data_IF_734977863685
#
_entry.id   IF_734977863685
#
_cell.length_a   1.000
_cell.length_b   1.000
_cell.length_c   1.000
_cell.angle_alpha   90.00
_cell.angle_beta   90.00
_cell.angle_gamma   90.00
#
_symmetry.space_group_name_H-M   'P 1'
#
loop_
_entity.id
_entity.type
_entity.pdbx_description
1 polymer ?
#
# COMPACT_ATOMS: atom_id res chain seq x y z
N UNK A 1 25.47 38.19 11.39
CA UNK A 1 25.35 36.93 11.51
C UNK A 1 23.45 36.75 11.76
N UNK A 2 22.67 37.48 13.07
CA UNK A 2 21.55 37.41 13.50
C UNK A 2 21.07 37.34 11.78
N UNK A 3 21.19 38.53 11.49
CA UNK A 3 20.64 38.96 9.51
C UNK A 3 20.58 37.22 8.82
N UNK A 4 21.10 36.71 8.65
CA UNK A 4 21.38 35.52 7.85
C UNK A 4 20.51 34.63 8.00
N UNK A 5 20.46 34.19 9.72
CA UNK A 5 19.90 33.28 10.45
C UNK A 5 18.35 33.35 10.39
N UNK A 6 17.61 34.90 10.03
CA UNK A 6 16.62 34.91 10.04
C UNK A 6 16.32 35.03 8.31
N UNK A 7 16.98 35.53 7.77
CA UNK A 7 17.18 35.32 6.14
C UNK A 7 16.71 33.84 5.73
N UNK A 8 17.52 33.04 6.34
CA UNK A 8 17.39 31.12 6.39
C UNK A 8 15.86 30.95 6.74
N UNK A 9 15.54 31.57 7.75
CA UNK A 9 14.29 31.10 7.94
C UNK A 9 13.04 31.56 7.29
N UNK A 10 13.28 32.39 7.05
CA UNK A 10 12.56 33.51 5.90
C UNK A 10 12.19 32.69 4.31
N UNK A 11 13.54 32.37 3.70
CA UNK A 11 13.66 31.27 2.37
C UNK A 11 13.37 30.19 3.16
N UNK A 12 13.22 29.33 3.87
CA UNK A 12 12.81 28.33 4.72
C UNK A 12 11.07 28.31 4.86
N UNK A 13 10.62 29.09 4.73
CA UNK A 13 9.20 29.28 5.08
C UNK A 13 8.62 29.44 3.22
N UNK A 14 9.68 29.82 2.60
CA UNK A 14 9.17 30.22 0.95
C UNK A 14 8.85 28.91 0.18
N UNK A 15 9.67 28.12 1.09
CA UNK A 15 10.29 26.78 -0.01
C UNK A 15 11.33 26.56 -0.90
N UNK A 16 12.12 27.74 -0.70
CA UNK A 16 13.04 28.42 -1.39
C UNK A 16 14.67 27.44 -0.42
N UNK A 17 14.53 26.42 -0.21
CA UNK A 17 15.62 25.41 0.50
C UNK A 17 16.77 25.28 0.22
N UNK A 18 17.16 25.35 -1.11
CA UNK A 18 18.85 25.50 -0.99
C UNK A 18 19.28 26.55 -0.95
N UNK A 19 18.74 28.19 -1.57
CA UNK A 19 18.77 29.08 -0.91
C UNK A 19 18.67 29.51 0.64
N UNK A 20 17.88 28.88 1.53
CA UNK A 20 18.05 28.96 3.35
C UNK A 20 19.21 28.17 3.26
N UNK A 21 19.39 26.95 3.10
CA UNK A 21 20.55 25.89 3.24
C UNK A 21 22.13 26.78 3.28
N UNK A 22 22.36 27.53 2.07
CA UNK A 22 23.30 28.32 1.90
C UNK A 22 23.62 29.70 3.16
N UNK A 23 22.31 30.15 3.64
CA UNK A 23 21.85 31.04 4.63
C UNK A 23 22.66 30.59 5.95
N UNK A 24 22.17 29.11 6.26
CA UNK A 24 22.56 28.51 7.50
C UNK A 24 23.73 28.21 7.50
N UNK A 25 24.32 27.71 6.60
CA UNK A 25 25.71 26.96 5.98
C UNK A 25 26.68 28.55 6.43
N UNK A 26 26.27 29.91 6.26
CA UNK A 26 27.24 30.37 6.28
C UNK A 26 27.32 31.26 7.87
N UNK A 27 26.07 31.12 8.45
CA UNK A 27 26.25 31.17 10.09
C UNK A 27 26.74 30.33 10.84
N UNK A 28 27.11 28.96 10.20
CA UNK A 28 27.30 27.99 11.09
C UNK A 28 29.48 28.05 10.53
N UNK A 29 29.72 28.62 9.39
CA UNK A 29 30.84 28.82 9.57
C UNK A 29 31.06 29.68 10.61
N UNK A 30 30.69 31.00 10.57
CA UNK A 30 30.74 31.32 11.78
C UNK A 30 30.62 30.99 13.50
N UNK A 31 29.37 30.36 13.54
CA UNK A 31 29.49 30.05 14.86
C UNK A 31 29.15 28.40 14.84
N UNK A 32 29.76 27.62 14.85
CA UNK A 32 29.29 25.85 14.53
C UNK A 32 28.69 25.26 15.22
N UNK A 33 28.49 26.13 16.45
CA UNK A 33 27.37 24.83 17.57
C UNK A 33 25.95 26.10 18.04
N UNK A 34 25.70 26.32 16.87
CA UNK A 34 23.96 27.25 17.09
C UNK A 34 23.49 25.76 16.40
N UNK A 35 22.47 25.46 17.56
CA UNK A 35 21.94 24.74 17.75
C UNK A 35 20.52 24.94 16.77
N UNK A 36 20.02 26.36 17.39
CA UNK A 36 18.76 26.59 16.60
C UNK A 36 19.15 26.56 14.87
N UNK A 37 20.38 26.88 14.21
CA UNK A 37 20.87 26.63 13.05
C UNK A 37 21.07 25.73 12.83
N UNK A 38 21.44 24.94 13.03
CA UNK A 38 21.66 23.58 13.03
C UNK A 38 20.54 22.18 13.07
N UNK A 39 19.39 22.81 13.51
CA UNK A 39 18.15 22.51 13.46
C UNK A 39 17.41 23.04 12.42
N UNK A 40 17.95 24.03 11.74
CA UNK A 40 16.80 24.97 10.80
C UNK A 40 17.74 24.17 9.39
N UNK A 41 18.68 24.02 9.61
CA UNK A 41 19.31 23.06 8.31
C UNK A 41 19.48 21.72 8.39
N UNK A 42 18.77 21.41 9.24
CA UNK A 42 18.48 19.81 9.35
C UNK A 42 17.15 19.74 8.59
N UNK A 43 16.17 20.89 8.57
CA UNK A 43 14.94 20.92 8.31
C UNK A 43 14.46 20.70 6.81
N UNK A 44 15.62 22.07 6.75
CA UNK A 44 16.00 22.00 5.43
C UNK A 44 16.06 20.85 4.29
N UNK A 45 17.45 20.34 5.08
CA UNK A 45 17.82 19.33 3.94
C UNK A 45 17.21 17.97 3.94
N UNK A 46 16.23 17.89 5.24
CA UNK A 46 15.00 16.96 5.08
C UNK A 46 14.07 17.44 3.76
N UNK A 47 13.69 18.42 3.69
CA UNK A 47 12.81 19.06 3.09
C UNK A 47 13.33 18.97 1.29
N UNK A 48 14.45 19.00 1.05
CA UNK A 48 15.56 18.79 -0.23
C UNK A 48 15.74 17.00 -0.03
N UNK A 49 15.26 15.75 0.66
CA UNK A 49 15.49 15.19 0.77
C UNK A 49 17.12 14.35 0.82
N UNK A 50 17.70 15.53 1.24
CA UNK A 50 18.82 14.75 1.60
C UNK A 50 19.38 14.33 3.05
N UNK A 51 18.12 13.43 3.14
CA UNK A 51 18.36 13.06 4.55
C UNK A 51 19.37 12.41 5.32
N UNK A 52 20.43 11.44 4.77
CA UNK A 52 21.55 11.56 5.80
C UNK A 52 22.48 12.63 5.82
N UNK A 53 22.64 13.39 5.01
CA UNK A 53 23.04 15.03 5.47
C UNK A 53 22.19 15.56 6.73
N UNK A 54 20.66 15.54 6.57
CA UNK A 54 19.66 15.91 7.89
C UNK A 54 20.19 15.28 9.10
N UNK A 55 20.48 14.06 9.03
CA UNK A 55 21.01 13.14 9.85
C UNK A 55 22.06 13.33 10.76
N UNK A 56 23.21 13.59 9.85
CA UNK A 56 24.65 14.08 9.93
C UNK A 56 24.51 15.75 11.43
N UNK A 57 23.81 16.28 10.28
CA UNK A 57 23.45 17.91 10.84
C UNK A 57 22.80 17.78 12.56
N UNK A 58 21.51 16.96 12.28
CA UNK A 58 21.10 17.09 14.14
C UNK A 58 21.63 16.12 14.72
N UNK A 59 22.08 15.21 14.66
CA UNK A 59 23.36 14.87 15.38
C UNK A 59 23.95 15.49 16.17
N UNK A 60 24.86 16.66 15.72
CA UNK A 60 25.68 17.23 15.97
C UNK A 60 24.69 18.71 17.00
N UNK A 61 23.95 18.88 16.40
CA UNK A 61 22.41 19.57 17.33
C UNK A 61 22.24 18.77 18.40
N UNK A 62 22.03 17.34 18.70
CA UNK A 62 22.02 16.61 20.15
C UNK A 62 23.01 16.16 20.56
N UNK A 63 24.00 16.40 19.81
CA UNK A 63 25.43 15.76 20.96
C UNK A 63 25.60 17.35 21.66
N UNK A 64 25.20 18.32 21.21
CA UNK A 64 25.16 19.63 22.76
C UNK A 64 23.94 19.83 23.45
N UNK A 65 22.56 19.50 22.82
CA UNK A 65 21.57 19.30 23.58
C UNK A 65 20.99 17.84 23.72
N UNK A 66 21.43 17.13 24.59
CA UNK A 66 20.81 15.81 24.33
C UNK A 66 19.04 15.49 24.40
N UNK A 67 18.89 16.38 25.47
CA UNK A 67 17.32 15.82 25.56
C UNK A 67 16.92 17.16 25.53
N UNK A 68 17.05 17.98 24.53
CA UNK A 68 15.80 18.73 23.59
C UNK A 68 14.92 18.45 23.04
N UNK A 69 13.87 18.05 23.08
CA UNK A 69 12.37 17.65 22.70
C UNK A 69 12.32 17.86 21.32
N UNK A 70 12.83 19.29 21.19
CA UNK A 70 12.57 19.71 19.07
C UNK A 70 13.62 19.24 18.54
N UNK A 71 14.98 18.64 19.34
CA UNK A 71 15.44 17.98 18.55
C UNK A 71 15.56 16.90 18.66
N UNK A 72 15.21 16.29 19.40
CA UNK A 72 14.89 14.64 19.23
C UNK A 72 13.68 14.54 18.54
N UNK A 73 12.87 14.78 18.43
CA UNK A 73 11.22 15.29 17.41
C UNK A 73 11.94 15.20 16.02
N UNK A 74 12.65 16.36 15.18
CA UNK A 74 13.28 16.65 13.88
C UNK A 74 14.29 14.80 14.33
N UNK A 75 15.16 14.76 14.59
CA UNK A 75 15.93 13.63 15.02
C UNK A 75 15.15 12.48 14.45
N UNK A 76 13.99 12.16 15.13
CA UNK A 76 12.73 10.71 14.59
C UNK A 76 12.10 11.50 13.28
N UNK A 77 12.12 11.73 12.87
CA UNK A 77 10.96 12.74 11.86
C UNK A 77 12.32 12.54 10.27
N UNK A 78 13.43 13.05 10.94
CA UNK A 78 14.66 12.23 10.28
C UNK A 78 14.75 10.86 10.04
N UNK A 79 15.09 10.17 10.78
CA UNK A 79 15.19 8.62 10.93
C UNK A 79 13.95 7.72 10.30
N UNK A 80 12.43 8.76 10.48
CA UNK A 80 11.13 8.02 9.64
C UNK A 80 11.34 8.38 8.09
N UNK A 81 11.79 9.35 8.02
CA UNK A 81 12.07 9.60 6.17
C UNK A 81 13.68 8.97 5.96
N UNK A 82 14.28 8.12 6.39
CA UNK A 82 15.35 7.14 5.95
C UNK A 82 14.83 5.77 5.91
N UNK A 83 14.13 5.69 6.55
CA UNK A 83 13.34 4.15 7.06
C UNK A 83 13.94 3.15 8.41
N UNK A 84 14.47 4.49 8.92
CA UNK A 84 14.56 3.78 10.22
C UNK A 84 13.69 3.89 11.45
N UNK A 85 12.94 3.04 10.99
CA UNK A 85 11.49 2.83 11.84
C UNK A 85 11.55 2.86 13.36
N UNK A 86 12.54 1.62 13.32
CA UNK A 86 12.73 1.52 15.15
C UNK A 86 13.04 2.16 15.69
N UNK A 87 14.15 3.16 15.14
CA UNK A 87 14.80 4.02 16.05
C UNK A 87 14.44 5.54 16.48
N UNK A 88 13.23 6.09 14.79
CA UNK A 88 12.47 6.66 15.02
C UNK A 88 11.31 6.56 16.18
N UNK A 89 11.24 5.27 16.51
CA UNK A 89 10.01 5.22 17.38
C UNK A 89 10.79 5.22 18.93
N UNK A 90 11.98 4.62 19.11
CA UNK A 90 12.79 5.04 20.64
C UNK A 90 13.28 6.35 20.79
N UNK A 91 12.96 6.78 19.65
CA UNK A 91 13.36 8.77 19.68
C UNK A 91 11.70 8.86 20.52
N UNK A 92 10.72 8.64 19.72
CA UNK A 92 9.16 9.35 19.66
C UNK A 92 8.98 9.17 21.29
N UNK A 93 9.35 7.37 21.70
CA UNK A 93 9.14 6.90 23.18
C UNK A 93 9.98 8.16 24.05
N UNK A 94 11.09 7.95 24.06
CA UNK A 94 11.88 8.89 24.56
C UNK A 94 11.19 10.48 24.95
N UNK A 95 10.66 11.18 24.29
CA UNK A 95 9.95 12.34 24.24
C UNK A 95 8.84 12.19 25.07
N UNK A 96 7.91 11.00 24.93
CA UNK A 96 7.00 10.46 25.33
C UNK A 96 7.17 10.37 26.81
N UNK A 97 8.33 10.19 27.39
CA UNK A 97 8.43 9.99 29.04
C UNK A 97 8.99 10.98 29.45
N UNK A 98 9.53 12.04 28.56
CA UNK A 98 9.74 13.53 28.99
C UNK A 98 8.68 14.58 28.97
N UNK A 99 7.58 14.13 28.07
CA UNK A 99 6.74 14.83 27.98
C UNK A 99 5.52 14.14 27.20
N UNK A 100 4.83 13.32 28.08
CA UNK A 100 3.50 12.45 27.81
C UNK A 100 2.72 12.92 26.66
N UNK A 101 1.97 14.56 27.20
CA UNK A 101 1.24 14.98 26.59
C UNK A 101 1.74 15.84 25.00
N UNK A 102 3.33 15.37 24.52
CA UNK A 102 3.83 15.75 23.28
C UNK A 102 2.54 15.43 22.25
N UNK A 103 2.11 16.23 21.85
CA UNK A 103 1.05 15.32 20.59
C UNK A 103 2.34 15.41 19.03
N UNK A 104 2.97 15.60 18.87
CA UNK A 104 4.18 15.43 17.66
C UNK A 104 4.51 14.02 18.11
N UNK A 105 4.94 13.74 18.70
CA UNK A 105 5.57 12.37 19.49
C UNK A 105 4.44 11.25 19.18
N UNK A 106 3.54 11.97 19.94
CA UNK A 106 1.95 11.14 19.58
C UNK A 106 1.41 10.50 18.16
N UNK A 107 1.30 11.50 17.43
CA UNK A 107 1.53 11.55 15.79
C UNK A 107 2.28 10.78 15.31
N UNK A 108 3.87 10.90 15.40
CA UNK A 108 4.86 9.79 14.51
C UNK A 108 5.15 8.78 15.19
N UNK A 109 4.52 8.33 16.36
CA UNK A 109 4.37 7.30 17.48
C UNK A 109 3.11 6.09 16.14
N UNK A 110 1.84 6.97 15.90
CA UNK A 110 1.02 6.64 15.53
C UNK A 110 1.13 6.52 13.76
N UNK A 111 1.93 6.74 13.25
CA UNK A 111 1.85 7.09 12.02
C UNK A 111 3.68 5.63 11.59
N UNK A 112 4.23 5.66 12.79
CA UNK A 112 4.94 4.56 12.48
C UNK A 112 4.33 3.27 13.14
N UNK A 113 3.38 3.13 13.84
CA UNK A 113 2.56 1.78 13.85
C UNK A 113 1.93 1.73 12.75
N UNK A 114 1.40 2.38 11.52
CA UNK A 114 1.02 2.51 10.25
C UNK A 114 2.48 1.68 9.59
N UNK A 115 3.51 1.81 9.80
CA UNK A 115 4.74 1.39 9.00
C UNK A 115 5.29 0.47 9.20
N UNK A 116 4.85 -0.65 9.91
CA UNK A 116 5.58 -1.58 10.43
C UNK A 116 6.42 -2.48 9.90
N UNK A 117 7.45 -2.78 9.98
CA UNK A 117 8.45 -3.41 8.99
C UNK A 117 7.82 -4.88 8.11
N UNK A 118 6.88 -5.19 9.37
CA UNK A 118 6.28 -6.26 8.72
C UNK A 118 4.92 -6.40 9.25
N UNK A 119 4.08 -6.88 8.27
CA UNK A 119 2.58 -7.17 7.87
C UNK A 119 2.37 -8.38 7.71
N UNK A 120 1.17 -8.77 8.46
CA UNK A 120 0.60 -10.03 8.81
C UNK A 120 -0.76 -9.82 8.75
N UNK A 121 -1.69 -10.92 7.81
CA UNK A 121 -2.76 -10.77 7.26
C UNK A 121 -3.37 -11.98 7.89
N UNK A 122 -4.93 -12.48 8.15
CA UNK A 122 -5.50 -13.42 8.06
C UNK A 122 -6.81 -13.33 7.74
N UNK A 123 -7.44 -14.23 6.33
CA UNK A 123 -8.78 -13.79 6.29
C UNK A 123 -9.06 -14.79 5.64
N UNK A 124 -10.79 -15.09 5.37
CA UNK A 124 -11.53 -15.92 4.84
C UNK A 124 -12.52 -15.84 4.81
N UNK A 125 -12.68 -16.10 3.49
CA UNK A 125 -13.76 -15.84 2.26
C UNK A 125 -14.76 -17.04 1.98
N UNK A 126 -16.19 -16.78 1.94
CA UNK A 126 -16.95 -17.58 2.06
C UNK A 126 -18.00 -17.05 0.58
N UNK A 127 -18.58 -18.31 0.04
CA UNK A 127 -19.43 -17.97 -1.19
C UNK A 127 -20.76 -19.15 -0.97
N UNK A 128 -21.77 -18.28 -1.50
CA UNK A 128 -23.26 -19.55 -1.44
C UNK A 128 -23.69 -19.47 -3.13
N UNK A 129 -23.99 -20.24 -3.82
CA UNK A 129 -24.37 -20.57 -4.96
C UNK A 129 -25.95 -21.23 -4.72
N UNK A 130 -26.88 -20.67 -5.89
CA UNK A 130 -28.12 -21.01 -5.80
C UNK A 130 -28.25 -22.72 -6.16
N UNK A 131 -27.50 -23.34 -6.77
CA UNK A 131 -27.51 -24.41 -7.61
C UNK A 131 -26.44 -25.43 -7.41
N UNK A 132 -24.99 -24.87 -6.85
CA UNK A 132 -24.01 -25.77 -6.65
C UNK A 132 -23.29 -25.52 -4.91
N UNK A 133 -22.68 -26.45 -4.54
CA UNK A 133 -22.03 -26.49 -2.97
C UNK A 133 -21.58 -25.21 -2.77
N UNK A 134 -21.21 -24.52 -1.42
CA UNK A 134 -20.10 -23.45 -1.40
C UNK A 134 -18.73 -23.31 -1.20
N UNK A 135 -18.59 -22.30 -1.21
CA UNK A 135 -16.52 -22.42 -1.68
C UNK A 135 -16.31 -21.65 -0.39
N UNK A 136 -15.20 -21.81 0.16
CA UNK A 136 -14.57 -21.43 1.06
C UNK A 136 -12.97 -21.57 0.77
N UNK A 137 -12.65 -20.35 1.13
CA UNK A 137 -10.79 -20.03 1.58
C UNK A 137 -10.66 -19.30 2.23
N UNK A 138 -9.03 -20.02 2.84
CA UNK A 138 -8.89 -19.00 4.16
C UNK A 138 -7.21 -18.38 3.64
N UNK A 139 -7.13 -17.24 4.09
CA UNK A 139 -5.64 -16.73 3.15
C UNK A 139 -4.91 -16.19 4.52
N UNK A 140 -3.54 -16.39 4.48
CA UNK A 140 -2.68 -15.82 4.78
C UNK A 140 -1.35 -15.43 4.39
N UNK A 141 -1.19 -13.88 4.97
CA UNK A 141 -0.29 -13.47 4.10
C UNK A 141 0.59 -12.56 5.32
N UNK A 142 2.08 -12.63 4.46
CA UNK A 142 2.99 -12.01 5.81
C UNK A 142 3.86 -11.30 4.23
N UNK A 143 3.92 -9.46 4.89
CA UNK A 143 4.67 -8.72 3.96
C UNK A 143 5.75 -8.03 4.91
N UNK A 144 7.23 -7.68 4.50
CA UNK A 144 8.48 -7.73 4.55
C UNK A 144 9.12 -6.58 3.97
N UNK A 145 9.00 -5.26 4.66
CA UNK A 145 9.31 -4.19 4.02
C UNK A 145 11.17 -4.05 4.21
N UNK A 146 11.91 -4.39 3.27
CA UNK A 146 13.39 -4.80 3.51
C UNK A 146 14.36 -3.31 3.56
N UNK A 147 13.78 -2.59 2.90
CA UNK A 147 14.11 -1.33 2.74
C UNK A 147 13.01 -0.39 2.00
N UNK A 148 13.20 0.63 2.16
CA UNK A 148 12.33 2.01 1.93
C UNK A 148 11.87 1.32 0.31
N UNK A 149 12.76 0.91 -0.29
CA UNK A 149 12.30 0.43 -2.10
C UNK A 149 12.25 -0.87 -2.06
N UNK A 150 12.55 -2.09 -1.34
CA UNK A 150 11.71 -3.28 -1.49
C UNK A 150 11.20 -3.73 -0.23
N UNK A 151 10.03 -4.42 -0.95
CA UNK A 151 9.44 -5.06 -0.22
C UNK A 151 8.53 -6.43 -0.58
N UNK A 152 8.67 -7.57 0.01
CA UNK A 152 8.36 -8.89 -0.46
C UNK A 152 6.97 -9.38 0.33
N UNK A 153 5.97 -9.81 -0.49
CA UNK A 153 5.03 -10.50 0.12
C UNK A 153 5.07 -11.85 -0.38
N UNK A 154 4.61 -12.76 0.78
CA UNK A 154 4.37 -14.07 0.98
C UNK A 154 2.65 -14.17 1.34
N UNK A 155 1.95 -15.04 0.55
CA UNK A 155 0.65 -15.59 0.70
C UNK A 155 0.50 -16.68 0.56
N UNK A 156 -0.49 -17.54 1.35
CA UNK A 156 -0.28 -19.04 1.46
C UNK A 156 -2.15 -18.87 1.16
N UNK A 157 -2.82 -19.78 0.55
CA UNK A 157 -3.97 -19.85 0.58
C UNK A 157 -4.32 -21.31 0.55
N UNK A 158 -5.73 -22.07 1.72
CA UNK A 158 -6.59 -22.86 1.67
C UNK A 158 -7.50 -22.81 1.08
N UNK A 159 -8.43 -23.60 0.12
CA UNK A 159 -9.17 -23.55 -1.15
C UNK A 159 -10.28 -24.79 -0.57
N UNK A 160 -11.54 -24.47 -0.27
CA UNK A 160 -12.36 -25.78 0.05
C UNK A 160 -13.48 -25.30 -1.27
N UNK A 161 -13.91 -26.04 -2.36
CA UNK A 161 -14.68 -25.44 -3.68
C UNK A 161 -15.32 -27.11 -4.29
N UNK A 162 -16.66 -27.16 -3.83
CA UNK A 162 -17.13 -28.21 -4.67
C UNK A 162 -16.82 -29.71 -3.94
N UNK A 163 -16.29 -30.12 -3.48
CA UNK A 163 -16.01 -31.24 -2.68
C UNK A 163 -14.52 -30.96 -2.72
N UNK A 164 -13.67 -30.48 -3.55
CA UNK A 164 -12.32 -30.40 -3.60
C UNK A 164 -11.62 -29.46 -2.63
N UNK A 165 -10.47 -29.59 -2.57
CA UNK A 165 -9.54 -28.77 -1.32
C UNK A 165 -7.99 -28.88 -2.36
N UNK A 166 -7.54 -27.55 -2.42
CA UNK A 166 -6.28 -27.05 -2.60
C UNK A 166 -5.36 -26.03 -1.57
N UNK A 167 -4.03 -25.99 -1.93
CA UNK A 167 -3.29 -24.82 -1.15
C UNK A 167 -2.22 -24.29 -2.15
N UNK A 168 -2.15 -23.27 -1.82
CA UNK A 168 -1.18 -22.58 -2.83
C UNK A 168 0.47 -21.97 -1.87
N UNK A 169 1.21 -21.40 -2.69
CA UNK A 169 1.73 -20.37 -2.04
C UNK A 169 2.35 -19.83 -2.96
N UNK A 170 2.21 -18.21 -2.71
CA UNK A 170 2.39 -16.83 -3.84
C UNK A 170 3.29 -16.37 -3.01
N UNK A 171 4.67 -15.88 -4.12
CA UNK A 171 5.78 -14.80 -3.21
C UNK A 171 5.77 -13.66 -4.72
N UNK A 172 5.87 -12.70 -3.82
CA UNK A 172 6.06 -11.39 -5.15
C UNK A 172 7.09 -10.51 -4.24
N UNK A 173 7.20 -10.02 -5.31
CA UNK A 173 8.75 -8.42 -4.59
C UNK A 173 8.44 -7.10 -5.45
N UNK A 174 8.58 -6.25 -4.53
CA UNK A 174 7.85 -5.06 -5.14
C UNK A 174 9.21 -3.97 -5.09
N UNK A 175 9.96 -3.56 -6.20
CA UNK A 175 10.46 -2.59 -6.25
C UNK A 175 10.29 -1.34 -6.47
N UNK A 176 10.54 -0.55 -5.76
CA UNK A 176 10.02 1.15 -5.89
C UNK A 176 11.52 1.61 -6.60
N UNK A 177 11.45 2.00 -7.99
CA UNK A 177 12.78 2.51 -9.02
C UNK A 177 12.88 4.00 -8.51
N UNK A 178 11.68 4.91 -8.45
CA UNK A 178 11.57 6.58 -7.96
C UNK A 178 10.42 6.54 -7.07
N UNK A 179 10.71 7.70 -6.38
CA UNK A 179 9.17 8.19 -5.54
C UNK A 179 7.65 7.81 -5.99
N UNK A 180 7.98 7.51 -7.46
CA UNK A 180 6.70 7.42 -8.45
C UNK A 180 6.54 6.08 -9.16
N UNK A 181 7.27 5.66 -9.08
CA UNK A 181 7.53 4.43 -10.03
C UNK A 181 7.85 3.35 -9.23
N UNK A 182 7.04 2.02 -9.47
CA UNK A 182 7.26 0.81 -8.85
C UNK A 182 7.70 -0.26 -9.70
N UNK A 183 7.86 -1.15 -9.41
CA UNK A 183 7.57 -2.45 -10.37
C UNK A 183 7.53 -3.81 -9.51
N UNK A 184 6.37 -4.70 -9.39
CA UNK A 184 6.52 -6.13 -8.58
C UNK A 184 6.30 -7.06 -9.78
N UNK A 185 7.17 -7.76 -9.57
CA UNK A 185 6.95 -9.80 -10.23
C UNK A 185 6.78 -10.64 -9.36
N UNK A 186 6.38 -11.36 -9.51
CA UNK A 186 5.81 -12.61 -8.03
C UNK A 186 5.45 -13.59 -9.12
N UNK A 187 5.22 -14.76 -8.31
CA UNK A 187 4.52 -16.58 -9.20
C UNK A 187 4.17 -17.02 -8.17
N UNK A 188 3.56 -17.81 -7.78
CA UNK A 188 3.08 -18.98 -7.15
C UNK A 188 2.80 -20.00 -8.05
N UNK A 189 2.53 -21.31 -6.88
CA UNK A 189 2.82 -22.89 -7.17
C UNK A 189 1.28 -23.37 -5.98
N UNK A 190 0.72 -24.26 -6.80
CA UNK A 190 -0.34 -24.98 -6.10
C UNK A 190 -0.15 -26.57 -5.79
N UNK A 191 -0.67 -27.16 -4.91
CA UNK A 191 -0.42 -28.36 -4.70
C UNK A 191 -1.48 -29.36 -5.53
N UNK A 192 -2.25 -28.53 -5.76
CA UNK A 192 -3.29 -29.58 -6.86
C UNK A 192 -3.69 -28.15 -8.13
N UNK A 193 -4.08 -29.03 -8.97
CA UNK A 193 -4.48 -28.26 -10.65
C UNK A 193 -6.26 -27.99 -10.80
N UNK A 194 -7.00 -29.02 -10.10
CA UNK A 194 -8.34 -28.78 -10.48
C UNK A 194 -9.02 -27.42 -10.31
N UNK A 195 -8.61 -26.91 -8.98
CA UNK A 195 -9.78 -25.57 -9.08
C UNK A 195 -8.93 -24.57 -8.67
N UNK A 196 -7.59 -24.50 -8.70
CA UNK A 196 -6.89 -23.48 -9.14
C UNK A 196 -5.51 -23.69 -10.03
N UNK A 197 -4.75 -22.31 -10.45
CA UNK A 197 -3.41 -22.83 -11.06
C UNK A 197 -2.85 -23.32 -10.38
N UNK A 198 -2.00 -24.45 -11.45
CA UNK A 198 -0.90 -25.37 -10.65
C UNK A 198 0.26 -24.45 -10.86
N UNK A 199 0.71 -23.43 -11.22
CA UNK A 199 1.67 -22.04 -11.60
C UNK A 199 1.15 -21.07 -11.82
N UNK A 200 1.66 -19.94 -11.21
CA UNK A 200 1.29 -18.35 -12.08
C UNK A 200 2.40 -17.83 -11.54
N UNK A 201 2.45 -16.84 -12.67
CA UNK A 201 3.53 -15.54 -12.88
C UNK A 201 3.04 -14.45 -13.38
N UNK A 202 3.81 -13.54 -12.94
CA UNK A 202 3.04 -11.92 -12.72
C UNK A 202 4.26 -11.37 -12.88
N UNK A 203 4.01 -9.74 -13.52
CA UNK A 203 4.36 -8.42 -13.39
C UNK A 203 3.34 -7.38 -13.57
N UNK A 204 4.22 -6.51 -12.51
CA UNK A 204 3.36 -5.19 -11.98
C UNK A 204 3.98 -3.88 -12.80
N UNK A 205 3.93 -3.01 -13.16
CA UNK A 205 4.28 -1.58 -13.25
C UNK A 205 3.16 -0.56 -13.09
N UNK A 206 3.75 0.28 -11.68
CA UNK A 206 2.90 1.51 -11.77
C UNK A 206 3.58 2.49 -11.57
N UNK A 207 2.59 3.78 -12.25
CA UNK A 207 3.26 5.33 -11.90
C UNK A 207 2.23 5.98 -11.34
N UNK A 208 2.43 7.07 -10.21
CA UNK A 208 1.96 7.73 -9.38
C UNK A 208 2.19 9.26 -10.39
N UNK A 209 1.23 10.44 -10.34
CA UNK A 209 1.42 11.49 -10.89
C UNK A 209 0.62 12.50 -10.00
N UNK A 210 0.87 13.43 -9.53
CA UNK A 210 0.40 14.56 -8.59
C UNK A 210 -0.37 15.53 -10.16
N UNK A 211 -1.60 15.54 -9.67
CA UNK A 211 -2.39 16.60 -10.40
C UNK A 211 -2.86 17.83 -9.91
N UNK A 212 -2.58 18.78 -10.64
CA UNK A 212 -3.10 20.25 -9.94
C UNK A 212 -4.13 20.51 -10.35
N UNK A 213 -5.01 19.74 -10.30
CA UNK A 213 -6.41 19.96 -10.77
C UNK A 213 -7.62 19.99 -9.25
N UNK A 214 -8.42 20.89 -8.94
CA UNK A 214 -9.52 21.29 -7.74
C UNK A 214 -10.14 19.97 -7.67
N UNK A 215 -10.50 19.27 -8.05
CA UNK A 215 -11.13 17.73 -8.32
C UNK A 215 -10.34 16.74 -8.05
N UNK A 216 -8.77 16.65 -8.59
CA UNK A 216 -8.33 15.35 -8.84
C UNK A 216 -6.81 16.00 -8.26
N UNK A 217 -6.83 15.36 -7.07
CA UNK A 217 -5.07 15.79 -6.11
C UNK A 217 -4.10 15.02 -6.78
N UNK A 218 -4.33 13.65 -7.49
CA UNK A 218 -3.59 12.57 -7.81
C UNK A 218 -3.97 11.22 -9.11
N UNK A 219 -3.33 10.65 -9.56
CA UNK A 219 -3.29 9.93 -10.36
C UNK A 219 -2.30 8.59 -10.54
N UNK A 220 -3.10 7.43 -9.89
CA UNK A 220 -1.75 6.04 -10.16
C UNK A 220 -2.61 5.63 -11.42
N UNK A 221 -1.25 5.33 -12.06
CA UNK A 221 -2.05 4.01 -13.32
C UNK A 221 -1.16 2.94 -13.02
N UNK A 222 -1.42 1.67 -13.15
CA UNK A 222 -0.62 0.64 -13.15
C UNK A 222 -1.06 -0.63 -14.40
N UNK A 223 -0.02 -1.52 -14.77
CA UNK A 223 -0.13 -2.53 -15.77
C UNK A 223 0.31 -3.51 -15.11
N UNK A 224 -0.70 -4.80 -15.06
CA UNK A 224 -0.51 -6.31 -15.02
C UNK A 224 -0.34 -6.80 -15.85
N UNK A 225 0.32 -8.00 -16.06
CA UNK A 225 0.72 -9.34 -17.07
C UNK A 225 0.71 -10.24 -16.47
N UNK A 226 -0.36 -10.98 -16.08
CA UNK A 226 -0.51 -12.08 -15.67
C UNK A 226 -0.59 -13.84 -15.98
N UNK A 227 0.28 -14.19 -15.89
CA UNK A 227 -0.01 -15.99 -16.64
C UNK A 227 -0.10 -16.85 -15.96
N UNK A 228 -1.24 -17.92 -16.03
CA UNK A 228 -1.62 -18.97 -15.70
C UNK A 228 -1.67 -20.13 -16.32
N UNK A 229 -1.41 -21.17 -15.24
CA UNK A 229 -1.30 -22.79 -15.87
C UNK A 229 -1.75 -23.50 -15.02
N UNK A 230 -3.03 -23.72 -15.81
CA UNK A 230 -3.79 -25.38 -15.06
C UNK A 230 -3.84 -26.38 -15.96
N UNK A 231 -4.07 -27.60 -15.13
CA UNK A 231 -3.94 -28.57 -15.83
C UNK A 231 -4.36 -29.13 -17.65
N UNK A 232 -5.58 -27.92 -18.01
CA UNK A 232 -6.03 -28.52 -19.45
C UNK A 232 -6.23 -26.59 -20.24
N UNK A 233 -5.62 -25.95 -19.54
CA UNK A 233 -5.57 -24.43 -19.84
C UNK A 233 -4.27 -23.85 -19.96
N UNK A 234 -4.02 -22.33 -20.05
CA UNK A 234 -3.71 -21.52 -20.26
C UNK A 234 -4.22 -20.03 -20.51
N UNK A 235 -3.98 -19.45 -19.52
CA UNK A 235 -4.67 -17.92 -19.16
C UNK A 235 -3.48 -16.99 -19.27
N UNK A 236 -3.76 -16.25 -19.60
CA UNK A 236 -2.90 -14.82 -19.92
C UNK A 236 -3.68 -13.61 -19.92
N UNK A 237 -3.46 -12.63 -18.63
CA UNK A 237 -4.64 -11.64 -18.67
C UNK A 237 -3.48 -10.27 -18.59
N UNK A 238 -3.83 -9.18 -19.49
CA UNK A 238 -3.60 -7.98 -19.54
C UNK A 238 -4.77 -6.94 -18.40
N UNK A 239 -4.41 -6.63 -17.55
CA UNK A 239 -5.26 -5.78 -16.60
C UNK A 239 -3.98 -4.03 -16.72
N UNK A 240 -4.97 -3.02 -16.57
CA UNK A 240 -4.63 -1.73 -16.58
C UNK A 240 -5.95 -0.83 -15.49
N UNK A 241 -5.09 -0.92 -14.65
CA UNK A 241 -5.49 0.14 -13.50
C UNK A 241 -5.19 1.24 -13.56
N UNK A 242 -6.43 2.34 -13.38
CA UNK A 242 -6.70 3.55 -12.78
C UNK A 242 -6.82 4.22 -11.50
N UNK A 243 -6.17 4.55 -10.68
CA UNK A 243 -6.65 4.83 -9.67
C UNK A 243 -6.73 6.89 -9.59
N UNK A 244 -7.54 7.03 -8.58
CA UNK A 244 -7.61 8.51 -8.58
C UNK A 244 -8.34 8.77 -7.38
N UNK A 245 -6.83 9.88 -6.60
CA UNK A 245 -7.01 10.44 -5.81
C UNK A 245 -8.42 11.82 -5.86
N UNK A 246 -9.53 11.67 -4.53
CA UNK A 246 -10.23 12.54 -4.70
C UNK A 246 -10.03 13.69 -3.76
N UNK A 247 -10.75 14.57 -3.57
CA UNK A 247 -10.93 15.23 -2.16
C UNK A 247 -11.37 15.13 -1.09
N UNK A 248 -11.30 15.18 0.10
CA UNK A 248 -11.91 14.60 1.42
C UNK A 248 -11.48 12.63 1.68
N UNK A 249 -9.66 12.54 0.89
CA UNK A 249 -9.82 11.52 1.13
C UNK A 249 -10.75 10.13 0.47
N UNK A 250 -11.04 9.93 -0.31
CA UNK A 250 -11.85 9.61 -1.34
C UNK A 250 -10.92 9.00 -2.66
N UNK A 251 -11.20 7.78 -3.17
CA UNK A 251 -10.67 7.31 -3.95
C UNK A 251 -11.28 6.44 -4.88
N UNK A 252 -11.03 6.71 -6.20
CA UNK A 252 -11.75 6.09 -7.10
C UNK A 252 -11.12 5.22 -8.26
N UNK A 253 -11.53 4.00 -8.64
CA UNK A 253 -10.13 3.13 -9.04
C UNK A 253 -11.35 2.67 -10.27
N UNK A 254 -10.91 2.50 -11.39
CA UNK A 254 -11.10 1.86 -12.71
C UNK A 254 -9.76 0.33 -13.07
N UNK A 255 -10.57 -0.48 -13.40
CA UNK A 255 -9.70 -1.65 -13.60
C UNK A 255 -10.15 -2.74 -14.88
N UNK A 256 -9.30 -2.58 -15.79
CA UNK A 256 -10.08 -3.07 -16.95
C UNK A 256 -8.61 -4.16 -17.77
N UNK A 257 -9.69 -5.21 -17.32
CA UNK A 257 -8.67 -6.74 -17.86
C UNK A 257 -9.72 -7.46 -19.19
N UNK A 258 -7.91 -7.96 -19.78
CA UNK A 258 -8.67 -8.84 -20.86
C UNK A 258 -7.78 -9.94 -20.12
N UNK A 259 -8.15 -11.01 -20.80
CA UNK A 259 -7.78 -12.38 -20.47
C UNK A 259 -7.87 -13.54 -21.65
N UNK A 260 -6.75 -13.63 -22.52
CA UNK A 260 -6.56 -14.80 -23.23
C UNK A 260 -6.53 -16.32 -23.12
N UNK A 261 -7.73 -17.05 -23.44
CA UNK A 261 -7.39 -17.97 -22.83
C UNK A 261 -7.07 -19.35 -23.83
N UNK A 262 -6.45 -20.48 -23.70
CA UNK A 262 -6.26 -21.11 -24.57
C UNK A 262 -6.16 -22.69 -23.77
N UNK A 263 -7.26 -23.54 -24.41
CA UNK A 263 -7.65 -24.47 -24.09
C UNK A 263 -7.23 -25.61 -25.10
N UNK A 264 -6.88 -26.95 -24.66
CA UNK A 264 -5.78 -27.85 -25.63
C UNK A 264 -7.14 -28.45 -26.38
N UNK A 265 -7.25 -28.50 -27.43
CA UNK A 265 -7.98 -28.47 -28.53
C UNK A 265 -9.44 -27.63 -29.22
N UNK A 266 -9.51 -26.50 -28.77
CA UNK A 266 -10.60 -25.86 -28.82
C UNK A 266 -10.60 -24.64 -29.23
N UNK A 267 -9.16 -24.22 -29.26
CA UNK A 267 -8.74 -22.64 -29.87
C UNK A 267 -8.18 -21.93 -28.51
N UNK A 268 -8.11 -20.08 -28.93
CA UNK A 268 -7.80 -19.37 -28.39
C UNK A 268 -9.56 -18.18 -28.27
N UNK A 269 -9.83 -17.75 -26.95
CA UNK A 269 -10.79 -17.09 -26.87
C UNK A 269 -10.22 -16.03 -25.89
N UNK A 270 -10.66 -14.97 -25.90
CA UNK A 270 -10.87 -13.25 -25.66
C UNK A 270 -11.92 -12.98 -25.16
N UNK A 271 -11.40 -12.85 -23.53
CA UNK A 271 -12.67 -11.80 -22.59
C UNK A 271 -12.53 -11.18 -21.70
N UNK A 272 -13.13 -9.85 -21.99
CA UNK A 272 -12.61 -8.63 -21.36
C UNK A 272 -13.62 -8.57 -20.28
N UNK A 273 -13.17 -7.85 -19.17
CA UNK A 273 -13.64 -7.74 -17.88
C UNK A 273 -13.05 -6.44 -17.07
N UNK A 274 -14.27 -5.77 -16.37
CA UNK A 274 -13.78 -4.66 -15.81
C UNK A 274 -14.47 -4.40 -14.20
N UNK A 275 -14.02 -3.64 -13.35
CA UNK A 275 -14.04 -3.25 -11.92
C UNK A 275 -14.01 -1.94 -12.30
N UNK A 276 -14.78 -1.18 -10.89
CA UNK A 276 -14.75 0.19 -10.35
C UNK A 276 -15.63 0.35 -9.50
N UNK A 277 -14.23 0.79 -8.70
CA UNK A 277 -14.49 0.89 -6.72
C UNK A 277 -14.68 2.27 -6.25
N UNK A 278 -15.34 3.07 -5.36
CA UNK A 278 -15.31 3.93 -4.83
C UNK A 278 -14.68 3.71 -3.57
N UNK A 279 -14.35 3.98 -3.07
CA UNK A 279 -13.45 4.07 -1.65
C UNK A 279 -13.95 5.41 -0.63
N UNK A 280 -14.69 5.60 0.25
CA UNK A 280 -14.86 6.52 0.96
C UNK A 280 -14.86 6.66 2.70
N UNK A 281 -14.33 7.72 3.13
CA UNK A 281 -14.23 7.65 5.23
C UNK A 281 -15.30 7.96 5.33
N UNK A 282 -16.01 7.01 6.08
CA UNK A 282 -17.20 7.22 6.52
C UNK A 282 -16.92 7.61 8.00
N UNK A 283 -15.66 7.38 9.22
CA UNK A 283 -15.95 8.11 10.07
C UNK A 283 -14.26 7.63 10.53
N UNK A 284 -13.99 8.37 11.53
CA UNK A 284 -12.37 8.12 11.75
C UNK A 284 -11.67 7.37 11.47
N UNK A 285 -12.50 6.07 11.75
CA UNK A 285 -11.90 4.69 12.01
C UNK A 285 -12.62 3.79 10.98
N UNK A 286 -13.55 4.50 10.00
CA UNK A 286 -13.95 3.58 9.32
C UNK A 286 -14.22 4.12 7.91
N UNK A 287 -13.63 3.20 6.93
CA UNK A 287 -13.77 3.68 5.65
C UNK A 287 -14.87 2.41 5.08
N UNK A 288 -15.40 3.37 4.26
CA UNK A 288 -16.16 2.01 3.54
C UNK A 288 -16.29 2.08 1.89
N UNK A 289 -16.46 1.63 1.22
CA UNK A 289 -16.29 0.81 -0.36
C UNK A 289 -17.48 0.30 -1.12
N UNK A 290 -17.40 0.68 -2.25
CA UNK A 290 -18.66 0.12 -2.89
C UNK A 290 -17.68 -0.09 -4.39
N UNK A 291 -18.20 -1.52 -4.79
CA UNK A 291 -17.90 -1.86 -6.56
C UNK A 291 -19.15 -2.32 -7.31
N UNK A 292 -18.68 -2.22 -8.82
CA UNK A 292 -19.47 -2.73 -9.82
C UNK A 292 -18.34 -3.43 -10.46
N UNK A 293 -18.56 -4.55 -10.66
CA UNK A 293 -17.75 -5.45 -11.72
C UNK A 293 -18.60 -5.90 -12.96
N UNK A 294 -17.74 -5.87 -14.10
CA UNK A 294 -18.72 -6.69 -15.57
C UNK A 294 -18.24 -7.45 -16.02
N UNK A 295 -17.81 -8.72 -16.29
CA UNK A 295 -17.60 -9.37 -17.43
C UNK A 295 -17.11 -10.60 -17.13
N UNK A 296 -16.68 -11.41 -17.64
CA UNK A 296 -16.68 -12.75 -17.86
C UNK A 296 -15.45 -13.12 -16.78
N UNK A 297 -16.05 -14.10 -15.73
CA UNK A 297 -15.24 -14.09 -14.45
C UNK A 297 -14.67 -13.52 -13.36
N UNK A 298 -13.58 -14.20 -12.71
CA UNK A 298 -13.09 -13.88 -11.74
C UNK A 298 -12.75 -12.51 -10.96
N UNK A 299 -13.76 -12.10 -10.61
CA UNK A 299 -13.51 -10.56 -9.82
C UNK A 299 -14.20 -11.30 -8.09
N UNK A 300 -13.82 -12.82 -8.10
CA UNK A 300 -14.89 -13.57 -6.77
C UNK A 300 -14.02 -14.53 -6.39
N UNK A 301 -12.86 -14.68 -7.60
CA UNK A 301 -11.55 -15.78 -7.21
C UNK A 301 -12.62 -17.84 -7.71
N UNK A 302 -13.46 -16.99 -8.35
CA UNK A 302 -14.11 -18.39 -8.91
C UNK A 302 -12.97 -19.37 -9.79
N UNK A 303 -13.46 -20.50 -9.55
CA UNK A 303 -12.55 -21.42 -10.61
C UNK A 303 -13.04 -21.93 -11.82
N UNK A 304 -13.85 -21.30 -12.08
CA UNK A 304 -14.80 -22.37 -13.24
C UNK A 304 -14.21 -20.68 -14.47
N UNK A 305 -13.22 -21.03 -15.12
CA UNK A 305 -12.94 -20.51 -16.58
C UNK A 305 -14.34 -21.01 -17.19
N UNK A 306 -15.20 -20.30 -17.06
CA UNK A 306 -16.94 -20.36 -17.42
C UNK A 306 -16.86 -19.72 -19.12
N UNK A 307 -17.94 -19.70 -19.99
CA UNK A 307 -18.05 -19.27 -21.13
C UNK A 307 -19.68 -18.46 -20.55
N UNK A 308 -19.48 -17.62 -19.48
CA UNK A 308 -20.84 -16.88 -19.07
C UNK A 308 -20.27 -14.86 -18.75
N UNK A 309 -21.35 -14.37 -18.86
CA UNK A 309 -21.37 -12.83 -18.64
C UNK A 309 -21.23 -13.00 -16.70
N UNK A 310 -21.24 -12.19 -16.32
CA UNK A 310 -21.34 -11.78 -14.84
C UNK A 310 -21.11 -10.61 -14.13
N UNK A 311 -22.34 -10.08 -13.98
CA UNK A 311 -22.22 -8.63 -13.34
C UNK A 311 -22.26 -8.52 -11.58
N UNK A 312 -21.55 -7.70 -10.93
CA UNK A 312 -20.99 -8.26 -9.83
C UNK A 312 -21.78 -6.69 -8.88
N UNK A 313 -22.30 -6.84 -8.13
CA UNK A 313 -22.37 -5.44 -7.00
C UNK A 313 -21.53 -5.97 -5.53
N UNK A 314 -21.08 -5.13 -4.86
CA UNK A 314 -20.60 -5.23 -3.71
C UNK A 314 -20.10 -3.94 -2.85
N UNK A 315 -20.14 -4.25 -1.57
CA UNK A 315 -19.73 -3.00 -0.99
C UNK A 315 -18.74 -4.05 0.37
N UNK A 316 -18.13 -2.95 1.01
CA UNK A 316 -17.18 -3.33 2.54
C UNK A 316 -17.03 -2.75 3.01
N UNK A 317 -16.26 -2.45 3.90
CA UNK A 317 -15.67 -1.68 5.44
C UNK A 317 -14.53 -2.03 5.54
N UNK A 318 -13.64 -1.25 6.09
CA UNK A 318 -11.85 -1.38 6.56
C UNK A 318 -12.74 -0.39 7.87
N UNK A 319 -12.60 -1.10 9.16
CA UNK A 319 -12.13 -0.37 10.66
C UNK A 319 -10.82 -0.61 11.22
N UNK A 320 -10.25 0.37 11.63
CA UNK A 320 -9.26 0.66 11.85
C UNK A 320 -9.15 0.32 13.78
N UNK A 321 -8.59 -0.96 14.74
CA UNK A 321 -8.85 -1.00 15.89
C UNK A 321 -8.04 -0.02 16.89
N UNK A 322 -6.84 -0.04 16.22
CA UNK A 322 -5.98 0.65 16.85
C UNK A 322 -4.76 0.30 15.76
N UNK A 323 -3.51 1.54 16.34
CA UNK A 323 -2.46 1.90 15.23
C UNK A 323 -1.93 0.45 14.77
N UNK A 324 -2.13 0.44 13.69
CA UNK A 324 -1.23 -1.22 13.26
C UNK A 324 -2.68 -2.35 12.98
N UNK A 325 -3.42 -1.54 13.46
CA UNK A 325 -4.46 -3.04 13.38
C UNK A 325 -5.81 -2.73 12.58
N UNK A 326 -6.32 -3.51 11.63
CA UNK A 326 -7.27 -3.32 10.92
C UNK A 326 -8.46 -4.57 11.15
N UNK A 327 -9.58 -4.58 10.75
CA UNK A 327 -10.39 -5.46 10.10
C UNK A 327 -11.20 -4.98 8.77
N UNK A 328 -11.29 -5.67 7.74
CA UNK A 328 -11.77 -5.37 6.62
C UNK A 328 -12.96 -6.79 6.45
N UNK A 329 -14.08 -5.90 5.34
CA UNK A 329 -15.23 -7.08 5.76
C UNK A 329 -15.99 -6.32 4.37
N UNK A 330 -16.41 -7.68 3.46
CA UNK A 330 -17.10 -7.43 2.52
C UNK A 330 -18.49 -7.89 2.30
N UNK A 331 -19.42 -7.94 1.56
CA UNK A 331 -20.50 -8.89 1.17
C UNK A 331 -20.58 -8.29 -0.46
N UNK A 332 -20.39 -9.41 -1.23
CA UNK A 332 -21.37 -9.15 -2.29
C UNK A 332 -22.36 -10.01 -3.46
N UNK A 333 -22.72 -9.79 -4.36
CA UNK A 333 -24.06 -9.80 -4.82
C UNK A 333 -23.07 -10.98 -6.57
N UNK A 334 -22.94 -11.81 -7.46
CA UNK A 334 -23.14 -11.57 -8.53
C UNK A 334 -23.91 -12.38 -9.11
N UNK A 335 -24.45 -11.77 -10.79
CA UNK A 335 -25.30 -12.33 -11.22
C UNK A 335 -24.54 -12.96 -12.73
N UNK A 336 -24.92 -13.81 -12.92
CA UNK A 336 -24.68 -14.63 -14.32
C UNK A 336 -25.49 -14.77 -15.11
N UNK A 337 -24.69 -15.16 -16.58
CA UNK A 337 -26.34 -15.35 -17.68
C UNK A 337 -26.48 -16.71 -17.71
N UNK A 338 -25.63 -17.89 -17.10
CA UNK A 338 -26.38 -18.92 -17.14
C UNK A 338 -27.53 -19.18 -15.93
N UNK A 339 -27.99 -17.71 -15.27
CA UNK A 339 -29.08 -18.01 -14.41
C UNK A 339 -28.87 -18.16 -12.64
N UNK A 340 -27.09 -18.32 -13.05
CA UNK A 340 -26.59 -19.11 -11.75
C UNK A 340 -25.96 -17.46 -10.47
N UNK A 341 -26.32 -17.71 -9.58
CA UNK A 341 -26.38 -16.61 -8.84
C UNK A 341 -25.49 -16.69 -7.55
N UNK A 342 -24.27 -15.82 -6.87
CA UNK A 342 -23.70 -16.12 -5.79
C UNK A 342 -23.59 -14.76 -4.93
N UNK A 343 -23.62 -15.49 -4.02
CA UNK A 343 -22.78 -14.67 -2.50
C UNK A 343 -21.88 -14.65 -2.36
N UNK A 344 -20.96 -13.43 -2.08
CA UNK A 344 -19.63 -13.70 -1.70
C UNK A 344 -19.45 -12.72 -0.48
N UNK A 345 -18.88 -13.71 0.98
CA UNK A 345 -18.82 -12.33 1.89
C UNK A 345 -17.13 -13.05 2.40
N UNK A 346 -16.53 -11.92 3.08
CA UNK A 346 -15.20 -12.49 3.71
C UNK A 346 -14.71 -11.24 4.85
N UNK A 347 -13.95 -12.00 5.41
CA UNK A 347 -13.50 -11.06 6.51
C UNK A 347 -12.03 -10.86 6.48
N UNK A 348 -10.88 -9.95 6.88
CA UNK A 348 -9.68 -10.04 7.28
C UNK A 348 -8.99 -9.16 8.16
N UNK A 349 -7.95 -10.03 8.98
CA UNK A 349 -7.79 -9.15 9.88
C UNK A 349 -6.37 -9.10 9.88
N UNK A 350 -5.42 -7.57 9.97
CA UNK A 350 -4.46 -7.26 9.24
C UNK A 350 -3.81 -6.62 10.66
N UNK A 351 -2.14 -6.95 10.55
CA UNK A 351 -1.63 -6.25 11.82
C UNK A 351 0.06 -5.87 11.49
N UNK A 352 0.26 -4.48 11.62
CA UNK A 352 1.76 -4.05 11.05
C UNK A 352 2.73 -3.88 12.93
N UNK A 353 3.80 -4.50 12.03
CA UNK A 353 4.62 -4.89 13.52
C UNK A 353 5.92 -4.31 12.86
#
# INVERSE_FOLDING_TARGET
MEAHGWRGRLLSWRGQWASAEAEYRLVLDDVPNDTDILCGLADVLLWQSKTKEALSVIDRARALEPSQPEILLRRARILQALGESSEARSQYREILQLNPDNRDAKHGMADLSGEGKYEFSIGGDGSTFNNIGPAEDEILSLAAHWTPQVSTVFITGFYQRFGEAAADLEVSSSYRITKNNALTIGGGFANQQDIIPKNDTFFEYGRGVRLPFRFVKGLEASYQQHWFWYQGAHVLTFSGMQLYYLPRDWTWSITLTAARTGFSGTGVEWEPSGITRLEFPAHRNLTGNLFFANGTEDFAQIDQIGRFSARTYGGGVKYRLRPGQDIRGYLARQYRSDSQTQTAFGVNYGFHF
#
